data_IF_152502522632
#
_entry.id   IF_152502522632
#
_cell.length_a   1.000
_cell.length_b   1.000
_cell.length_c   1.000
_cell.angle_alpha   90.00
_cell.angle_beta   90.00
_cell.angle_gamma   90.00
#
_symmetry.space_group_name_H-M   'P 1'
#
loop_
_entity.id
_entity.type
_entity.pdbx_description
1 polymer ?
#
# COMPACT_ATOMS: atom_id res chain seq x y z
N UNK A 1 24.12 23.50 -18.90
CA UNK A 1 24.46 22.41 -17.83
C UNK A 1 24.22 23.30 -16.40
N UNK A 2 23.62 23.90 -15.64
CA UNK A 2 23.67 24.42 -14.53
C UNK A 2 25.13 24.30 -13.54
N UNK A 3 25.61 26.02 -13.32
CA UNK A 3 26.74 25.97 -12.22
C UNK A 3 27.11 24.79 -11.31
N UNK A 4 26.07 24.81 -10.58
CA UNK A 4 25.47 24.01 -9.51
C UNK A 4 25.98 22.60 -9.81
N UNK A 5 25.41 21.96 -10.78
CA UNK A 5 25.90 20.66 -11.17
C UNK A 5 27.11 19.97 -11.48
N UNK A 6 28.13 21.46 -12.33
CA UNK A 6 29.15 20.63 -11.84
C UNK A 6 29.81 20.90 -11.21
N UNK A 7 29.77 21.91 -10.31
CA UNK A 7 30.10 21.74 -8.75
C UNK A 7 30.38 20.99 -8.47
N UNK A 8 28.87 19.94 -8.01
CA UNK A 8 28.36 18.09 -7.39
C UNK A 8 29.33 16.94 -8.17
N UNK A 9 29.18 17.40 -9.64
CA UNK A 9 30.53 16.67 -10.15
C UNK A 9 31.46 16.64 -9.52
N UNK A 10 32.08 17.70 -9.92
CA UNK A 10 33.79 17.82 -9.40
C UNK A 10 33.85 17.67 -7.72
N UNK A 11 32.92 17.71 -6.81
CA UNK A 11 32.93 16.91 -5.76
C UNK A 11 33.11 15.94 -5.62
N UNK A 12 32.31 15.23 -6.29
CA UNK A 12 32.18 13.57 -6.30
C UNK A 12 33.09 12.62 -6.91
N UNK A 13 33.78 13.73 -7.63
CA UNK A 13 34.82 13.44 -8.34
C UNK A 13 36.02 13.24 -7.49
N UNK A 14 36.13 14.45 -6.48
CA UNK A 14 36.77 14.24 -5.63
C UNK A 14 36.72 13.44 -4.26
N UNK A 15 35.58 12.81 -3.70
CA UNK A 15 35.07 11.98 -3.01
C UNK A 15 35.73 10.61 -3.52
N UNK A 16 35.21 10.24 -4.77
CA UNK A 16 36.18 8.97 -5.43
C UNK A 16 37.92 9.05 -5.63
N UNK A 17 38.50 10.02 -5.73
CA UNK A 17 39.56 10.08 -5.56
C UNK A 17 40.34 9.80 -4.07
N UNK A 18 39.72 10.75 -3.20
CA UNK A 18 39.66 10.56 -1.88
C UNK A 18 39.52 8.98 -1.41
N UNK A 19 38.34 8.02 -2.00
CA UNK A 19 38.20 6.51 -1.24
C UNK A 19 39.44 5.96 -2.17
N UNK A 20 39.83 5.85 -3.77
CA UNK A 20 40.58 5.50 -4.38
C UNK A 20 42.07 5.59 -3.19
N UNK A 21 42.38 6.53 -3.11
CA UNK A 21 43.99 6.92 -2.38
C UNK A 21 43.28 5.61 -0.71
N UNK A 22 42.62 5.42 -0.45
CA UNK A 22 42.31 5.24 0.68
C UNK A 22 41.34 3.55 0.62
N UNK A 23 41.69 2.93 -0.61
CA UNK A 23 40.85 1.58 -1.11
C UNK A 23 41.84 0.42 -0.19
N UNK A 24 42.91 0.67 0.02
CA UNK A 24 43.89 -0.17 0.94
C UNK A 24 43.98 -1.71 -0.01
N UNK A 25 43.69 -2.45 0.64
CA UNK A 25 43.34 -3.84 -0.21
C UNK A 25 42.25 -4.71 -0.81
N UNK A 26 41.58 -3.18 -1.11
CA UNK A 26 40.33 -3.63 -1.61
C UNK A 26 40.25 -3.67 -3.03
N UNK A 27 39.89 -4.96 -4.15
CA UNK A 27 39.82 -5.30 -5.63
C UNK A 27 39.53 -4.25 -6.32
N UNK A 28 38.20 -3.71 -5.72
CA UNK A 28 37.28 -2.31 -6.69
C UNK A 28 36.97 -2.01 -5.49
N UNK A 29 36.80 -0.70 -6.64
CA UNK A 29 35.69 0.90 -5.78
C UNK A 29 34.64 0.64 -6.71
N UNK A 30 33.67 0.90 -6.28
CA UNK A 30 32.38 1.12 -6.93
C UNK A 30 32.03 3.05 -5.99
N UNK A 31 31.26 3.69 -7.46
CA UNK A 31 30.10 4.69 -7.46
C UNK A 31 28.81 4.05 -8.00
N UNK A 32 28.03 4.40 -7.07
CA UNK A 32 26.29 4.42 -7.00
C UNK A 32 25.68 5.08 -6.96
N UNK A 33 25.13 6.23 -8.32
CA UNK A 33 24.36 6.70 -8.38
C UNK A 33 22.95 6.48 -9.18
N UNK A 34 22.50 7.53 -9.11
CA UNK A 34 20.85 7.75 -10.25
C UNK A 34 20.88 8.55 -11.43
N UNK A 35 20.47 7.76 -12.26
CA UNK A 35 20.29 8.99 -14.02
C UNK A 35 19.56 8.94 -14.13
N UNK A 36 18.70 9.92 -13.52
CA UNK A 36 17.59 10.76 -13.62
C UNK A 36 17.49 11.68 -14.58
N UNK A 37 16.54 12.22 -16.04
CA UNK A 37 17.10 12.76 -16.99
C UNK A 37 16.00 14.68 -16.18
N UNK A 38 17.02 15.56 -16.96
CA UNK A 38 16.14 17.38 -16.65
C UNK A 38 16.58 17.66 -14.78
N UNK A 39 16.21 18.42 -15.36
CA UNK A 39 16.40 19.52 -13.70
C UNK A 39 16.53 18.87 -12.11
N UNK A 40 15.33 18.18 -12.39
CA UNK A 40 14.97 17.89 -11.25
C UNK A 40 15.56 16.08 -10.88
N UNK A 41 16.69 16.96 -10.59
CA UNK A 41 17.58 15.13 -10.23
C UNK A 41 17.74 14.58 -8.34
N UNK A 42 16.81 15.48 -7.78
CA UNK A 42 15.96 14.88 -6.64
C UNK A 42 14.69 14.64 -6.72
N UNK A 43 14.74 13.73 -6.64
CA UNK A 43 13.45 12.74 -6.78
C UNK A 43 13.01 11.74 -5.89
N UNK A 44 11.93 12.18 -5.47
CA UNK A 44 11.61 10.97 -4.00
C UNK A 44 11.63 9.64 -4.54
N UNK A 45 12.60 8.45 -3.44
CA UNK A 45 12.64 7.13 -4.40
C UNK A 45 13.88 7.26 -4.73
N UNK A 46 14.80 8.19 -5.15
CA UNK A 46 15.85 7.53 -5.62
C UNK A 46 17.07 6.96 -4.70
N UNK A 47 16.59 7.71 -3.20
CA UNK A 47 17.51 7.75 -2.33
C UNK A 47 17.27 6.02 -1.61
N UNK A 48 16.00 5.26 -1.78
CA UNK A 48 16.15 4.03 -1.59
C UNK A 48 16.54 2.86 -2.76
N UNK A 49 16.67 3.39 -3.70
CA UNK A 49 16.60 2.62 -4.77
C UNK A 49 18.51 2.63 -4.90
N UNK A 50 19.22 3.94 -4.67
CA UNK A 50 20.44 3.58 -5.15
C UNK A 50 20.66 2.89 -3.74
N UNK A 51 20.40 2.93 -2.36
CA UNK A 51 20.22 2.27 -0.79
C UNK A 51 20.28 0.66 -1.64
N UNK A 52 19.02 0.40 -2.36
CA UNK A 52 18.90 -0.77 -2.30
C UNK A 52 19.81 -1.56 -3.27
N UNK A 53 20.31 -1.17 -4.01
CA UNK A 53 21.26 -0.50 -5.10
C UNK A 53 22.78 -1.81 -4.35
N UNK A 54 23.22 -0.80 -3.42
CA UNK A 54 24.25 -0.95 -2.51
C UNK A 54 24.23 -2.51 -1.90
N UNK A 55 22.57 -2.75 -1.01
CA UNK A 55 22.30 -3.88 -0.48
C UNK A 55 22.57 -5.43 -1.54
N UNK A 56 22.04 -4.64 -2.35
CA UNK A 56 22.30 -5.92 -3.57
C UNK A 56 23.46 -6.44 -3.87
N UNK A 57 24.53 -5.80 -3.77
CA UNK A 57 25.95 -5.86 -4.07
C UNK A 57 26.48 -6.61 -2.72
N UNK A 58 27.57 -7.61 -2.60
CA UNK A 58 28.80 -7.44 -2.12
C UNK A 58 29.54 -6.47 -1.89
N UNK A 59 29.62 -5.06 -0.73
CA UNK A 59 30.55 -4.12 -1.01
C UNK A 59 30.35 -3.88 0.73
N UNK A 60 31.02 -2.56 1.08
CA UNK A 60 30.88 -2.31 2.02
C UNK A 60 31.33 -0.67 1.39
N UNK A 61 30.03 -0.44 2.38
CA UNK A 61 29.94 1.44 2.19
C UNK A 61 30.54 2.03 2.31
N UNK A 62 31.44 3.45 1.65
CA UNK A 62 32.86 4.08 2.63
C UNK A 62 31.74 5.20 2.78
N UNK A 63 31.43 5.62 1.60
CA UNK A 63 30.75 7.23 1.71
C UNK A 63 29.65 7.62 1.44
N UNK A 64 28.48 7.91 1.50
CA UNK A 64 27.57 8.07 1.12
C UNK A 64 26.96 9.36 1.11
N UNK A 65 26.06 10.34 0.13
CA UNK A 65 25.87 11.63 0.10
C UNK A 65 24.82 12.11 -0.55
N UNK A 66 24.47 12.94 -0.29
CA UNK A 66 23.41 13.65 -1.21
C UNK A 66 23.36 15.22 -1.41
N UNK A 67 23.20 15.69 -3.06
CA UNK A 67 23.38 16.41 -3.68
C UNK A 67 22.36 17.29 -4.76
N UNK A 68 23.31 17.96 -5.70
CA UNK A 68 22.60 18.62 -6.35
C UNK A 68 22.12 17.45 -7.99
N UNK A 69 23.12 16.54 -7.76
CA UNK A 69 22.79 15.44 -8.42
C UNK A 69 21.86 13.92 -8.41
N UNK A 70 21.73 14.53 -7.30
CA UNK A 70 20.70 13.45 -6.60
C UNK A 70 21.55 12.81 -5.37
N UNK A 71 21.04 11.38 -5.06
CA UNK A 71 22.14 10.25 -3.97
C UNK A 71 23.52 9.48 -4.49
N UNK A 72 23.97 9.41 -4.08
CA UNK A 72 25.15 8.70 -4.21
C UNK A 72 25.59 7.74 -3.10
N UNK A 73 26.69 7.00 -3.25
CA UNK A 73 27.39 6.11 -3.32
C UNK A 73 28.74 5.90 -3.42
N UNK A 74 29.34 5.58 -2.36
CA UNK A 74 31.26 4.83 -2.99
C UNK A 74 30.59 4.09 -2.06
N UNK A 75 31.60 3.12 -2.41
CA UNK A 75 31.28 1.43 -2.04
C UNK A 75 33.12 0.44 -2.78
N UNK A 76 33.60 -0.34 -1.31
CA UNK A 76 34.60 -1.17 -1.72
C UNK A 76 33.99 -2.06 -1.53
N UNK A 77 34.60 -3.32 -2.38
CA UNK A 77 34.45 -4.78 -2.53
C UNK A 77 35.74 -5.21 -2.78
N UNK A 78 35.83 -6.79 -2.03
CA UNK A 78 36.89 -7.77 -2.36
C UNK A 78 36.88 -8.48 -3.76
N UNK A 79 35.72 -8.29 -4.37
CA UNK A 79 35.72 -8.54 -5.77
C UNK A 79 36.38 -7.99 -7.27
N UNK A 80 36.58 -9.14 -7.80
CA UNK A 80 37.14 -8.74 -9.11
C UNK A 80 36.60 -7.48 -9.72
N UNK A 81 37.56 -6.60 -10.72
CA UNK A 81 36.26 -5.39 -11.59
C UNK A 81 35.47 -5.57 -11.96
N UNK A 82 35.96 -6.85 -13.17
CA UNK A 82 35.64 -6.95 -14.31
C UNK A 82 33.74 -8.06 -13.74
N UNK A 83 33.68 -8.64 -12.62
CA UNK A 83 32.95 -9.69 -11.92
C UNK A 83 31.94 -8.96 -11.39
N UNK A 84 32.38 -7.68 -10.67
CA UNK A 84 31.73 -6.71 -9.63
C UNK A 84 31.01 -6.11 -10.87
N UNK A 85 31.20 -5.69 -12.13
CA UNK A 85 30.80 -4.43 -13.13
C UNK A 85 29.69 -5.36 -13.38
N UNK A 86 29.84 -6.85 -14.04
CA UNK A 86 28.86 -7.20 -14.59
C UNK A 86 27.88 -7.81 -13.79
N UNK A 87 27.92 -7.95 -12.35
CA UNK A 87 26.76 -8.03 -11.21
C UNK A 87 26.20 -6.62 -11.20
N UNK A 88 26.74 -5.03 -11.13
CA UNK A 88 26.31 -3.90 -11.54
C UNK A 88 25.67 -4.34 -12.09
N UNK A 89 25.99 -4.30 -13.58
CA UNK A 89 25.01 -4.40 -15.07
C UNK A 89 23.71 -5.63 -14.95
N UNK A 90 24.27 -6.57 -14.03
CA UNK A 90 22.51 -7.84 -14.14
C UNK A 90 21.72 -6.84 -12.83
N UNK A 91 22.46 -6.22 -11.42
CA UNK A 91 21.55 -5.83 -11.09
C UNK A 91 20.67 -4.56 -11.63
N UNK A 92 21.30 -3.40 -12.68
CA UNK A 92 20.51 -2.16 -13.24
C UNK A 92 19.04 -3.48 -13.97
N UNK A 93 19.47 -4.18 -14.28
CA UNK A 93 18.49 -4.99 -15.54
C UNK A 93 17.10 -5.90 -14.65
N UNK A 94 17.99 -6.15 -13.55
CA UNK A 94 17.17 -7.00 -12.39
C UNK A 94 15.62 -6.49 -12.06
N UNK A 95 14.81 -5.30 -11.95
CA UNK A 95 14.41 -4.61 -11.83
C UNK A 95 13.84 -3.16 -13.31
N UNK A 96 12.50 -3.03 -13.05
CA UNK A 96 12.11 -1.63 -13.77
C UNK A 96 12.76 -0.69 -13.49
N UNK A 97 12.75 -0.45 -12.57
CA UNK A 97 13.59 1.00 -11.51
C UNK A 97 15.10 1.12 -11.56
N UNK A 98 15.87 -0.30 -11.55
CA UNK A 98 17.01 -0.61 -11.76
C UNK A 98 17.65 0.32 -12.98
N UNK A 99 16.93 0.43 -14.17
CA UNK A 99 17.43 1.09 -15.28
C UNK A 99 17.25 2.42 -14.91
N UNK A 100 17.22 3.18 -13.76
CA UNK A 100 17.49 4.59 -13.02
C UNK A 100 19.12 4.58 -12.44
N UNK A 101 19.60 3.48 -11.79
CA UNK A 101 20.91 3.75 -11.43
C UNK A 101 21.53 3.90 -12.52
N UNK A 102 23.13 4.25 -11.75
CA UNK A 102 24.31 4.57 -12.19
C UNK A 102 25.06 3.88 -11.55
N UNK A 103 25.88 2.75 -11.77
CA UNK A 103 26.72 2.03 -11.15
C UNK A 103 28.33 1.73 -11.87
N UNK A 104 29.00 2.63 -11.56
CA UNK A 104 30.55 2.51 -12.48
C UNK A 104 31.50 2.16 -11.18
N UNK A 105 31.99 1.09 -11.35
CA UNK A 105 33.41 0.37 -11.08
C UNK A 105 34.51 0.79 -11.46
N UNK A 106 35.39 1.07 -10.54
CA UNK A 106 36.80 1.17 -10.90
C UNK A 106 37.89 0.12 -10.64
N UNK A 107 39.33 0.19 -10.78
CA UNK A 107 39.93 -0.60 -10.00
C UNK A 107 40.97 0.28 -9.32
N UNK A 108 41.99 -0.54 -8.46
CA UNK A 108 42.25 0.45 -7.64
C UNK A 108 43.25 1.32 -8.38
N UNK A 109 43.45 0.93 -8.93
CA UNK A 109 44.61 2.34 -10.12
C UNK A 109 43.78 3.28 -10.87
N UNK A 110 42.63 3.88 -10.47
CA UNK A 110 41.46 4.65 -10.94
C UNK A 110 41.10 4.13 -12.10
N UNK A 111 41.28 3.31 -13.15
CA UNK A 111 41.10 3.03 -14.29
C UNK A 111 39.20 2.41 -14.11
N UNK A 112 38.24 2.82 -14.95
CA UNK A 112 37.00 2.77 -14.77
C UNK A 112 36.88 1.33 -15.88
N UNK A 113 35.96 0.30 -15.48
CA UNK A 113 35.63 -0.79 -15.79
C UNK A 113 34.19 -0.26 -16.91
N UNK A 114 34.38 0.25 -17.84
CA UNK A 114 33.32 0.35 -18.61
C UNK A 114 32.51 -0.79 -19.58
N UNK A 115 31.30 -0.49 -19.90
CA UNK A 115 29.87 -1.46 -20.96
C UNK A 115 30.90 -2.12 -21.75
N UNK A 116 31.35 -1.40 -22.52
CA UNK A 116 32.22 -1.49 -23.94
C UNK A 116 34.03 -2.64 -23.36
N UNK A 117 33.89 -2.49 -22.50
CA UNK A 117 35.52 -3.90 -21.94
C UNK A 117 34.95 -5.00 -21.93
N UNK A 118 33.80 -5.18 -21.53
CA UNK A 118 32.77 -6.45 -21.40
C UNK A 118 32.28 -6.96 -22.32
N UNK A 119 32.18 -6.36 -23.97
CA UNK A 119 31.68 -6.34 -24.75
C UNK A 119 29.90 -6.45 -24.95
N UNK A 120 29.36 -5.56 -24.22
CA UNK A 120 27.76 -5.42 -23.65
C UNK A 120 27.50 -4.71 -24.77
N UNK A 121 25.63 -4.59 -25.06
CA UNK A 121 25.56 -3.18 -25.81
C UNK A 121 25.36 -2.23 -24.72
N UNK A 122 24.90 -0.99 -26.10
CA UNK A 122 24.73 0.36 -25.04
C UNK A 122 23.62 0.52 -24.28
N UNK A 123 23.04 1.59 -23.04
CA UNK A 123 21.96 1.55 -22.72
C UNK A 123 21.18 1.32 -23.38
N UNK A 124 19.61 0.68 -23.14
CA UNK A 124 18.66 1.17 -24.04
C UNK A 124 17.68 2.27 -23.60
N UNK A 125 17.06 2.96 -24.80
CA UNK A 125 16.20 4.31 -24.06
C UNK A 125 15.36 4.16 -23.19
N UNK A 126 14.83 4.71 -22.39
CA UNK A 126 13.62 4.70 -21.18
C UNK A 126 12.58 4.13 -21.74
N UNK A 127 12.05 4.85 -22.80
CA UNK A 127 10.87 4.85 -23.73
C UNK A 127 10.77 3.96 -25.16
N UNK A 128 11.10 3.71 -25.49
CA UNK A 128 11.26 3.07 -27.59
C UNK A 128 12.42 1.85 -26.96
N UNK A 129 13.27 1.65 -26.02
CA UNK A 129 14.40 0.59 -26.11
C UNK A 129 15.83 1.06 -26.92
N UNK A 130 15.54 1.36 -27.95
CA UNK A 130 16.25 2.04 -28.93
C UNK A 130 18.13 2.35 -28.09
N UNK A 131 19.07 2.54 -28.84
CA UNK A 131 20.16 2.86 -27.90
C UNK A 131 20.18 4.75 -27.40
N UNK A 132 20.04 4.93 -26.19
CA UNK A 132 19.62 5.86 -25.68
C UNK A 132 20.26 7.19 -26.02
N UNK A 133 21.59 6.80 -26.37
CA UNK A 133 22.44 7.99 -27.17
C UNK A 133 22.34 8.50 -28.27
N UNK A 134 21.16 7.63 -29.38
CA UNK A 134 21.00 8.37 -30.28
C UNK A 134 19.46 9.21 -30.29
N UNK A 135 18.53 8.34 -29.01
CA UNK A 135 17.48 9.12 -28.83
C UNK A 135 17.76 10.39 -28.11
N UNK A 136 18.88 10.46 -27.55
CA UNK A 136 18.88 12.19 -27.36
C UNK A 136 19.59 12.99 -28.31
N UNK A 137 20.46 12.22 -29.11
CA UNK A 137 20.93 13.19 -30.19
C UNK A 137 19.86 13.47 -30.95
N UNK A 138 19.12 12.62 -31.52
CA UNK A 138 17.56 12.87 -32.44
C UNK A 138 16.29 13.80 -31.69
N UNK A 139 16.47 13.94 -30.69
CA UNK A 139 15.43 14.22 -29.80
C UNK A 139 14.27 13.95 -29.73
N UNK A 140 14.15 12.79 -29.97
CA UNK A 140 13.14 11.41 -30.21
C UNK A 140 11.86 11.64 -29.23
N UNK A 141 12.15 11.80 -27.73
CA UNK A 141 11.00 12.01 -27.18
C UNK A 141 10.94 13.17 -26.24
N UNK A 142 9.84 14.09 -25.56
CA UNK A 142 9.92 15.26 -24.67
C UNK A 142 9.78 14.76 -23.50
N UNK A 143 10.62 16.04 -22.72
CA UNK A 143 11.00 15.94 -21.52
C UNK A 143 10.14 15.40 -20.40
N UNK A 144 8.37 16.10 -20.91
CA UNK A 144 7.74 15.69 -20.03
C UNK A 144 7.60 14.14 -20.51
N UNK A 145 7.43 13.23 -21.19
CA UNK A 145 7.34 12.16 -21.61
C UNK A 145 8.18 11.35 -20.38
N UNK A 146 9.36 11.60 -20.69
CA UNK A 146 11.03 11.23 -19.95
C UNK A 146 10.32 10.68 -18.19
N UNK A 147 10.53 12.30 -18.23
CA UNK A 147 10.37 12.82 -16.14
C UNK A 147 8.55 12.08 -16.10
N UNK A 148 7.57 11.43 -16.65
CA UNK A 148 6.40 10.26 -16.44
C UNK A 148 7.06 9.36 -16.34
N UNK A 149 7.87 8.76 -17.36
CA UNK A 149 8.47 7.32 -17.00
C UNK A 149 9.21 6.83 -15.76
N UNK A 150 10.54 8.26 -15.96
CA UNK A 150 10.75 8.34 -14.60
C UNK A 150 10.10 8.03 -13.02
N UNK A 151 8.43 9.06 -13.19
CA UNK A 151 8.11 8.62 -11.88
C UNK A 151 7.21 7.39 -12.04
N UNK A 152 6.78 7.18 -12.79
CA UNK A 152 6.29 5.55 -12.73
C UNK A 152 7.63 4.56 -12.68
N UNK A 153 8.67 4.55 -13.23
CA UNK A 153 9.76 3.70 -12.56
C UNK A 153 9.64 3.95 -11.01
N UNK A 154 9.57 5.31 -10.10
CA UNK A 154 9.52 5.34 -8.76
C UNK A 154 8.63 4.72 -8.38
N UNK A 155 7.49 4.67 -8.55
CA UNK A 155 6.42 4.89 -8.09
C UNK A 155 6.61 3.41 -6.71
N UNK A 156 7.45 2.65 -7.38
CA UNK A 156 7.69 1.62 -6.02
C UNK A 156 8.54 1.81 -4.98
N UNK A 157 9.58 2.98 -5.43
CA UNK A 157 10.40 3.45 -4.76
C UNK A 157 10.08 4.91 -4.40
N UNK A 158 9.07 5.62 -4.03
CA UNK A 158 9.00 6.94 -4.38
C UNK A 158 9.10 7.53 -3.18
N UNK A 159 8.40 8.70 -3.09
CA UNK A 159 7.81 9.22 -1.76
C UNK A 159 7.32 8.43 -0.75
N UNK A 160 7.74 8.19 0.42
CA UNK A 160 7.28 7.57 1.16
C UNK A 160 5.58 8.33 1.56
N UNK A 161 4.52 7.51 0.57
CA UNK A 161 2.99 7.73 0.56
C UNK A 161 2.93 7.80 2.39
N UNK A 162 2.54 9.29 2.77
CA UNK A 162 2.20 9.94 3.94
C UNK A 162 0.57 9.51 4.22
N UNK A 163 -0.01 8.71 4.91
CA UNK A 163 -0.90 8.87 5.36
C UNK A 163 -0.60 9.80 6.99
N UNK A 164 -1.27 10.74 6.60
CA UNK A 164 -1.39 12.08 8.03
C UNK A 164 -2.76 11.16 8.67
N UNK A 165 -2.61 11.44 10.00
CA UNK A 165 -3.32 10.50 10.71
C UNK A 165 -4.79 11.60 10.77
N UNK A 166 -4.63 12.90 10.62
CA UNK A 166 -5.77 13.58 10.40
C UNK A 166 -6.52 13.55 9.04
N UNK A 167 -5.93 13.28 8.18
CA UNK A 167 -6.38 12.69 6.39
C UNK A 167 -6.92 11.43 6.36
N UNK A 168 -6.07 10.39 7.49
CA UNK A 168 -6.91 9.39 7.29
C UNK A 168 -7.85 9.32 8.34
N UNK A 169 -8.28 9.86 9.39
CA UNK A 169 -9.46 10.20 10.30
C UNK A 169 -10.68 10.60 9.10
N UNK A 170 -10.32 11.38 8.47
CA UNK A 170 -11.07 12.27 7.34
C UNK A 170 -11.76 10.91 6.28
N UNK A 171 -10.62 10.48 5.65
CA UNK A 171 -10.68 9.53 4.60
C UNK A 171 -11.51 8.04 5.82
N UNK A 172 -10.98 7.77 6.39
CA UNK A 172 -12.10 6.71 7.25
C UNK A 172 -13.76 6.89 7.41
N UNK A 173 -13.50 8.37 7.86
CA UNK A 173 -15.41 8.71 7.73
C UNK A 173 -15.87 8.69 6.22
N UNK A 174 -15.05 9.19 5.14
CA UNK A 174 -15.70 9.16 4.27
C UNK A 174 -15.73 7.34 3.44
N UNK A 175 -14.85 6.43 3.55
CA UNK A 175 -14.73 5.45 3.17
C UNK A 175 -16.08 4.57 3.77
N UNK A 176 -16.56 4.76 4.96
CA UNK A 176 -17.59 4.45 5.20
C UNK A 176 -19.00 4.52 4.44
N UNK A 177 -19.10 5.93 4.52
CA UNK A 177 -19.85 6.34 2.97
C UNK A 177 -20.28 6.19 2.50
N UNK A 178 -19.00 5.89 1.57
CA UNK A 178 -18.73 5.12 0.00
C UNK A 178 -19.35 3.82 0.29
N UNK A 179 -18.82 3.04 1.13
CA UNK A 179 -19.13 1.98 1.09
C UNK A 179 -21.02 1.64 1.26
N UNK A 180 -21.51 2.55 2.16
CA UNK A 180 -23.11 2.64 2.26
C UNK A 180 -23.59 3.23 0.89
N UNK A 181 -22.81 3.90 -0.13
CA UNK A 181 -23.16 4.54 -1.07
C UNK A 181 -23.22 3.02 -1.92
N UNK A 182 -22.10 2.21 -2.42
CA UNK A 182 -21.96 1.40 -3.15
C UNK A 182 -23.41 0.36 -3.24
N UNK A 183 -24.05 0.71 -4.25
CA UNK A 183 -25.66 0.01 -4.83
C UNK A 183 -25.93 -0.62 -6.18
N UNK A 184 -25.70 -1.55 -6.16
CA UNK A 184 -26.44 -2.53 -5.00
C UNK A 184 -25.48 -3.34 -4.47
N UNK A 185 -25.71 -3.71 -2.90
CA UNK A 185 -24.90 -4.63 -2.24
C UNK A 185 -25.66 -5.40 -1.43
N UNK A 186 -25.71 -6.83 -2.48
CA UNK A 186 -26.32 -7.64 -1.37
C UNK A 186 -26.58 -8.14 -0.06
N UNK A 187 -27.42 -8.34 0.71
CA UNK A 187 -27.81 -8.92 2.15
C UNK A 187 -27.00 -7.86 3.32
N UNK A 188 -26.25 -6.63 2.48
CA UNK A 188 -26.21 -5.32 3.20
C UNK A 188 -27.37 -4.27 2.80
N UNK A 189 -27.11 -2.78 3.70
CA UNK A 189 -28.17 -1.91 4.10
C UNK A 189 -27.08 -1.13 2.43
N UNK A 190 -27.81 -0.42 1.72
CA UNK A 190 -27.44 0.55 0.37
C UNK A 190 -28.74 1.46 0.11
N UNK A 191 -28.58 2.07 -0.59
CA UNK A 191 -29.69 3.10 -1.57
C UNK A 191 -31.05 2.37 -1.90
N UNK A 192 -31.04 0.98 -2.23
CA UNK A 192 -32.16 0.41 -2.58
C UNK A 192 -32.94 -0.14 -1.27
N UNK A 193 -32.30 -0.75 -0.35
CA UNK A 193 -32.92 -1.64 0.72
C UNK A 193 -32.27 -1.72 1.66
N UNK A 194 -32.96 -2.26 2.75
CA UNK A 194 -32.12 -2.90 4.17
C UNK A 194 -31.19 -3.99 3.85
N UNK A 195 -31.33 -4.64 3.31
CA UNK A 195 -30.43 -5.94 2.58
C UNK A 195 -31.01 -6.96 3.83
N UNK A 196 -30.01 -8.02 4.40
CA UNK A 196 -30.73 -8.89 5.14
C UNK A 196 -31.11 -8.18 6.59
N UNK A 197 -30.97 -7.02 6.83
CA UNK A 197 -31.29 -6.18 8.32
C UNK A 197 -32.52 -5.51 8.39
N UNK A 198 -33.98 -6.27 8.72
CA UNK A 198 -34.88 -5.01 8.53
C UNK A 198 -35.10 -4.05 9.53
N UNK A 199 -33.98 -4.30 11.12
CA UNK A 199 -33.96 -3.39 11.69
C UNK A 199 -33.23 -1.93 11.28
N UNK A 200 -32.85 -1.98 10.16
CA UNK A 200 -31.54 -0.87 9.59
C UNK A 200 -32.56 -0.29 9.02
N UNK A 201 -31.96 1.17 8.25
CA UNK A 201 -32.35 1.71 7.27
C UNK A 201 -31.26 2.54 6.37
N UNK A 202 -31.00 2.98 5.39
CA UNK A 202 -29.76 4.06 4.58
C UNK A 202 -29.65 5.22 5.62
N UNK A 203 -30.43 5.76 6.04
CA UNK A 203 -30.71 6.98 6.86
C UNK A 203 -30.14 6.94 8.36
N UNK A 204 -30.55 5.54 8.96
CA UNK A 204 -29.85 5.00 10.36
C UNK A 204 -28.68 4.65 10.25
N UNK A 205 -27.98 4.14 9.14
CA UNK A 205 -26.68 3.99 9.04
C UNK A 205 -25.65 5.03 8.37
N UNK A 206 -26.20 5.80 7.95
CA UNK A 206 -26.04 7.38 7.71
C UNK A 206 -25.59 7.99 8.67
N UNK A 207 -26.34 8.26 9.34
CA UNK A 207 -26.38 8.88 10.73
C UNK A 207 -25.65 8.09 11.52
N UNK A 208 -25.32 7.10 11.39
CA UNK A 208 -24.08 6.16 12.44
C UNK A 208 -23.00 6.70 12.04
N UNK A 209 -22.81 6.52 10.58
CA UNK A 209 -21.46 6.75 9.83
C UNK A 209 -21.25 8.44 10.20
N UNK A 210 -21.98 9.23 10.54
CA UNK A 210 -21.54 10.47 10.41
C UNK A 210 -21.51 10.73 12.28
N UNK A 211 -21.20 9.84 13.17
CA UNK A 211 -20.69 9.98 14.62
C UNK A 211 -19.30 9.47 14.71
N UNK A 212 -18.75 8.46 13.60
CA UNK A 212 -17.33 8.27 13.32
C UNK A 212 -16.12 9.03 13.81
N UNK A 213 -16.49 10.58 12.86
CA UNK A 213 -15.45 11.35 13.24
C UNK A 213 -14.94 11.86 14.68
N UNK A 214 -16.02 12.47 15.73
CA UNK A 214 -15.67 12.59 17.12
C UNK A 214 -15.11 11.04 17.71
N UNK A 215 -15.44 9.95 17.45
CA UNK A 215 -14.88 8.77 18.03
C UNK A 215 -13.04 8.94 17.29
N UNK A 216 -13.21 9.04 16.09
CA UNK A 216 -11.57 9.51 15.41
C UNK A 216 -10.72 10.42 16.20
N UNK A 217 -11.53 11.48 16.32
CA UNK A 217 -11.02 12.63 17.59
C UNK A 217 -10.69 12.48 19.04
N UNK A 218 -11.27 11.47 19.35
CA UNK A 218 -11.21 10.98 20.92
C UNK A 218 -10.14 10.40 21.05
N UNK A 219 -10.09 9.33 19.73
CA UNK A 219 -8.78 8.21 19.72
C UNK A 219 -7.56 8.85 19.85
N UNK A 220 -7.30 9.99 18.67
CA UNK A 220 -6.32 10.66 18.39
C UNK A 220 -5.83 11.79 19.68
N UNK A 221 -6.87 12.03 20.45
CA UNK A 221 -6.77 12.84 21.20
C UNK A 221 -6.02 11.66 22.64
N UNK A 222 -6.49 10.68 22.88
CA UNK A 222 -5.92 10.12 23.68
C UNK A 222 -4.74 9.36 23.34
N UNK A 223 -4.51 8.94 22.37
CA UNK A 223 -2.96 8.42 21.82
C UNK A 223 -1.82 9.64 22.08
N UNK A 224 -2.44 11.06 21.92
CA UNK A 224 -1.37 12.40 21.86
C UNK A 224 -0.92 12.43 23.46
N UNK A 225 -1.72 11.97 24.19
CA UNK A 225 -1.71 11.95 25.77
C UNK A 225 -1.46 10.61 26.37
N UNK A 226 -0.75 9.44 25.46
CA UNK A 226 -0.20 8.51 25.67
C UNK A 226 -0.54 7.59 26.23
N UNK A 227 -1.74 7.30 26.47
CA UNK A 227 -2.78 6.89 27.10
C UNK A 227 -2.55 5.24 26.87
N UNK A 228 -3.08 4.77 27.97
CA UNK A 228 -3.10 3.00 27.74
C UNK A 228 -3.77 2.70 26.45
N UNK A 229 -3.35 1.27 26.42
CA UNK A 229 -4.34 0.09 25.26
C UNK A 229 -5.47 0.22 25.93
N UNK A 230 -5.56 0.17 27.32
CA UNK A 230 -7.03 -0.06 27.87
C UNK A 230 -8.16 0.63 27.86
N UNK A 231 -7.42 1.58 27.91
CA UNK A 231 -7.85 3.34 27.70
C UNK A 231 -8.47 4.02 26.20
N UNK A 232 -7.48 3.59 25.02
CA UNK A 232 -8.02 3.33 23.56
C UNK A 232 -9.00 2.95 23.56
N UNK A 233 -9.15 1.26 23.51
CA UNK A 233 -10.43 0.79 23.31
C UNK A 233 -11.30 0.88 24.11
N UNK A 234 -10.94 1.87 25.13
CA UNK A 234 -12.52 3.05 25.78
C UNK A 234 -13.52 3.24 24.79
N UNK A 235 -12.42 4.20 23.90
CA UNK A 235 -12.65 5.16 22.87
C UNK A 235 -13.35 4.47 22.25
N UNK A 236 -13.16 3.15 21.50
CA UNK A 236 -14.27 2.04 20.60
C UNK A 236 -15.73 1.58 21.44
N UNK A 237 -15.20 1.61 22.42
CA UNK A 237 -16.62 0.97 23.20
C UNK A 237 -17.39 2.23 23.38
N UNK A 238 -17.08 3.54 24.00
CA UNK A 238 -17.59 4.44 23.67
C UNK A 238 -18.65 5.14 22.23
N UNK A 239 -17.90 5.06 21.58
CA UNK A 239 -18.43 5.11 20.26
C UNK A 239 -19.42 3.57 19.92
N UNK A 240 -19.30 2.60 20.20
CA UNK A 240 -20.43 1.55 20.38
C UNK A 240 -21.61 1.88 20.76
N UNK A 241 -21.23 2.50 22.42
CA UNK A 241 -22.00 2.99 23.27
C UNK A 241 -23.16 4.24 22.76
N UNK A 242 -22.45 4.89 22.09
CA UNK A 242 -23.08 6.49 21.75
C UNK A 242 -23.80 5.78 20.05
N UNK A 243 -23.06 5.11 19.63
CA UNK A 243 -24.29 4.43 18.25
C UNK A 243 -25.96 3.60 18.68
N UNK A 244 -25.67 2.73 19.84
CA UNK A 244 -26.82 2.27 20.10
C UNK A 244 -27.54 3.51 20.80
N UNK A 245 -27.27 4.32 21.31
CA UNK A 245 -27.98 5.55 22.36
C UNK A 245 -28.82 6.13 21.24
N UNK A 246 -28.20 6.88 20.33
CA UNK A 246 -28.34 7.44 19.30
C UNK A 246 -28.99 7.27 17.89
N UNK A 247 -28.90 6.01 17.83
CA UNK A 247 -29.28 4.92 16.67
C UNK A 247 -30.11 4.05 16.70
N UNK A 248 -29.75 3.74 18.28
CA UNK A 248 -30.85 2.21 18.35
C UNK A 248 -29.70 1.04 17.77
N UNK A 249 -28.70 1.41 17.11
CA UNK A 249 -28.38 -0.32 16.69
C UNK A 249 -26.98 -0.08 17.00
N UNK A 250 -25.89 -1.38 16.77
CA UNK A 250 -24.83 -0.80 17.42
C UNK A 250 -23.69 -1.49 15.79
N UNK A 251 -24.22 -0.44 14.48
CA UNK A 251 -23.90 -1.01 13.41
C UNK A 251 -22.24 -0.41 13.10
N UNK A 252 -21.53 -1.26 12.45
CA UNK A 252 -20.17 -0.81 12.38
C UNK A 252 -19.01 -0.99 13.50
N UNK A 253 -19.56 -2.16 14.64
CA UNK A 253 -18.59 -2.76 15.41
C UNK A 253 -17.16 -3.31 14.58
N UNK A 254 -17.13 -3.85 13.65
CA UNK A 254 -16.06 -4.09 13.14
C UNK A 254 -15.08 -3.36 12.42
N UNK A 255 -16.12 -2.55 11.56
CA UNK A 255 -15.06 -0.47 11.56
C UNK A 255 -14.98 -0.21 12.08
N UNK A 256 -15.11 -0.27 13.27
CA UNK A 256 -14.77 1.16 14.64
C UNK A 256 -13.34 0.46 15.13
N UNK A 257 -13.77 -1.09 15.24
CA UNK A 257 -12.19 -1.95 15.67
C UNK A 257 -10.81 -1.15 14.26
N UNK A 258 -11.22 -1.61 13.01
CA UNK A 258 -10.33 -2.01 12.23
C UNK A 258 -10.01 -0.46 11.70
N UNK A 259 -10.73 0.25 11.84
CA UNK A 259 -10.23 1.99 11.76
C UNK A 259 -9.53 2.54 12.63
N UNK A 260 -9.91 2.25 13.80
CA UNK A 260 -8.79 2.57 14.70
C UNK A 260 -7.64 2.51 15.10
N UNK A 261 -7.64 0.81 14.85
CA UNK A 261 -6.16 0.12 14.70
C UNK A 261 -5.82 0.64 13.92
N UNK A 262 -6.19 0.96 12.60
CA UNK A 262 -5.12 1.83 11.36
C UNK A 262 -4.74 2.84 11.96
N UNK A 263 -5.75 3.63 12.43
CA UNK A 263 -5.21 4.86 12.71
C UNK A 263 -4.36 4.95 13.15
N UNK A 264 -4.47 4.23 14.73
CA UNK A 264 -3.32 4.40 15.84
C UNK A 264 -1.75 3.84 15.34
N UNK A 265 -2.12 2.92 14.22
CA UNK A 265 -0.88 2.09 13.33
C UNK A 265 -0.24 3.53 12.93
N UNK A 266 -0.82 4.15 11.45
CA UNK A 266 -0.54 5.14 11.50
C UNK A 266 0.13 5.96 12.11
N UNK A 267 -0.05 6.49 13.64
CA UNK A 267 0.33 7.18 13.98
C UNK A 267 1.73 6.73 14.85
N UNK A 268 1.27 5.64 15.15
CA UNK A 268 3.47 4.49 15.24
C UNK A 268 4.28 5.14 13.91
N UNK A 269 4.03 4.44 13.04
CA UNK A 269 4.84 4.36 11.96
C UNK A 269 4.69 5.85 11.29
N UNK A 270 4.51 7.23 11.98
CA UNK A 270 4.42 8.04 11.40
C UNK A 270 3.92 8.61 9.92
N UNK A 271 2.73 8.37 9.80
CA UNK A 271 2.54 7.99 8.14
C UNK A 271 2.81 7.27 7.27
N UNK A 272 3.62 6.80 7.60
CA UNK A 272 5.09 5.79 6.27
C UNK A 272 4.01 4.50 6.31
N UNK A 273 3.42 4.59 5.27
CA UNK A 273 2.34 3.61 4.64
C UNK A 273 3.28 2.51 3.89
N UNK A 274 4.27 2.39 3.90
CA UNK A 274 4.82 0.96 3.76
C UNK A 274 5.37 0.53 5.41
N UNK A 275 5.04 1.27 6.31
CA UNK A 275 5.61 0.50 7.78
C UNK A 275 3.87 0.35 8.59
N UNK A 276 2.42 0.26 7.54
CA UNK A 276 1.39 0.53 8.11
C UNK A 276 1.43 -1.16 8.95
N UNK A 277 1.39 -1.88 7.88
CA UNK A 277 0.95 -3.31 7.74
C UNK A 277 2.15 -3.88 8.94
N UNK A 278 3.20 -3.66 9.65
CA UNK A 278 3.90 -4.14 10.04
C UNK A 278 3.68 -3.37 11.83
N UNK A 279 3.28 -2.13 11.73
CA UNK A 279 2.72 -1.39 12.35
C UNK A 279 1.34 -2.31 13.21
N UNK A 280 0.02 -2.26 12.35
CA UNK A 280 -1.08 -3.12 12.90
C UNK A 280 -0.53 -4.30 13.28
N UNK A 281 0.44 -5.08 12.75
CA UNK A 281 0.51 -6.57 13.59
C UNK A 281 1.18 -6.45 14.69
N UNK A 282 2.13 -5.70 15.11
CA UNK A 282 2.57 -5.29 16.00
C UNK A 282 1.49 -4.35 17.02
N UNK A 283 0.95 -3.70 16.83
CA UNK A 283 -0.23 -3.05 18.00
C UNK A 283 -1.71 -4.11 18.02
N UNK A 284 -1.90 -4.86 16.91
CA UNK A 284 -2.74 -5.72 16.95
C UNK A 284 -2.44 -7.00 18.39
N UNK A 285 -1.29 -7.46 18.19
CA UNK A 285 -0.57 -8.60 18.69
C UNK A 285 -0.28 -7.55 20.24
N UNK A 286 -0.51 -6.85 20.57
CA UNK A 286 -0.14 -5.85 21.75
C UNK A 286 -1.79 -5.69 22.61
N UNK A 287 -2.46 -5.60 21.64
CA UNK A 287 -3.84 -5.21 21.99
C UNK A 287 -4.46 -6.12 22.45
N UNK A 288 -4.68 -7.29 21.72
CA UNK A 288 -5.02 -8.56 21.88
C UNK A 288 -4.64 -9.22 23.66
N UNK A 289 -3.17 -9.31 23.64
CA UNK A 289 -2.68 -9.44 24.92
C UNK A 289 -3.04 -8.26 26.12
N UNK A 290 -3.32 -7.06 26.06
CA UNK A 290 -3.83 -6.26 27.20
C UNK A 290 -5.14 -6.12 27.28
N UNK A 291 -6.12 -6.60 26.25
CA UNK A 291 -7.81 -6.22 26.08
C UNK A 291 -8.01 -8.08 25.69
N UNK A 292 -7.86 -8.35 26.33
CA UNK A 292 -8.48 -10.01 26.17
C UNK A 292 -9.96 -10.09 26.62
N UNK A 293 -10.55 -10.78 25.00
CA UNK A 293 -11.76 -10.70 24.71
C UNK A 293 -12.73 -11.02 26.26
N UNK A 294 -13.59 -10.36 26.81
CA UNK A 294 -14.40 -10.73 27.81
C UNK A 294 -15.75 -11.23 26.94
N UNK A 295 -16.12 -12.64 27.37
CA UNK A 295 -17.14 -12.94 27.36
C UNK A 295 -18.76 -12.19 25.81
N UNK A 296 -18.07 -11.89 25.04
CA UNK A 296 -18.76 -11.91 23.80
C UNK A 296 -19.05 -13.10 22.84
N UNK A 297 -20.40 -13.39 22.71
CA UNK A 297 -20.93 -14.41 21.70
C UNK A 297 -20.02 -14.38 20.67
N UNK A 298 -19.70 -13.78 20.22
CA UNK A 298 -18.23 -13.39 18.99
C UNK A 298 -17.15 -14.47 19.43
N UNK A 299 -17.15 -14.30 20.47
CA UNK A 299 -15.67 -14.90 21.25
C UNK A 299 -15.82 -16.84 21.28
N UNK A 300 -16.90 -17.27 21.60
CA UNK A 300 -17.41 -18.54 21.66
C UNK A 300 -17.86 -18.79 20.27
N UNK A 301 -18.09 -18.42 19.42
CA UNK A 301 -18.60 -18.52 18.29
C UNK A 301 -17.20 -18.75 17.31
N UNK A 302 -16.22 -18.11 17.09
CA UNK A 302 -14.71 -17.81 16.66
C UNK A 302 -14.37 -19.57 17.32
N UNK A 303 -14.08 -19.57 18.38
CA UNK A 303 -13.50 -20.73 19.81
C UNK A 303 -14.01 -21.98 18.81
N UNK A 304 -15.35 -22.22 18.54
CA UNK A 304 -15.98 -23.47 18.38
C UNK A 304 -15.74 -23.85 16.96
N UNK A 305 -15.77 -22.61 16.06
CA UNK A 305 -15.72 -22.82 14.38
C UNK A 305 -14.63 -22.98 13.66
N UNK A 306 -13.60 -22.56 14.66
CA UNK A 306 -12.20 -21.78 14.08
C UNK A 306 -11.58 -21.10 13.27
N UNK A 307 -12.77 -20.14 13.04
CA UNK A 307 -12.77 -18.42 12.34
C UNK A 307 -11.88 -17.18 13.30
N UNK A 308 -10.99 -17.05 11.98
CA UNK A 308 -10.24 -15.95 12.95
C UNK A 308 -10.47 -15.15 12.98
N UNK A 309 -11.29 -14.30 11.87
CA UNK A 309 -11.96 -13.24 11.62
C UNK A 309 -11.34 -12.05 11.25
N UNK A 310 -11.89 -10.36 12.14
CA UNK A 310 -11.13 -9.20 11.93
C UNK A 310 -10.18 -9.58 12.94
N UNK A 311 -9.94 -10.19 13.91
CA UNK A 311 -9.06 -10.60 14.68
C UNK A 311 -7.73 -11.14 13.85
N UNK A 312 -7.83 -12.05 13.51
CA UNK A 312 -6.82 -12.89 12.57
C UNK A 312 -6.39 -12.15 10.80
N UNK A 313 -7.40 -11.42 10.68
CA UNK A 313 -7.12 -10.34 9.80
C UNK A 313 -6.24 -9.22 10.33
N UNK A 314 -6.89 -8.25 11.67
CA UNK A 314 -6.11 -7.45 12.75
C UNK A 314 -4.29 -7.88 12.52
N UNK A 315 -3.75 -9.31 13.40
CA UNK A 315 -2.60 -10.03 13.36
C UNK A 315 -1.84 -10.38 12.18
N UNK A 316 -2.66 -10.14 11.40
CA UNK A 316 -2.07 -10.76 9.69
C UNK A 316 -1.95 -9.44 9.07
N UNK A 317 -1.69 -8.51 9.81
CA UNK A 317 -2.19 -6.80 8.97
C UNK A 317 -2.61 -6.67 7.94
N UNK A 318 -3.99 -7.58 7.94
CA UNK A 318 -5.29 -7.14 7.08
C UNK A 318 -4.74 -7.91 5.79
N UNK A 319 -4.46 -8.81 5.49
CA UNK A 319 -4.46 -9.25 3.54
C UNK A 319 -5.70 -8.98 3.21
N UNK A 320 -6.70 -9.54 3.37
CA UNK A 320 -7.90 -9.38 2.75
C UNK A 320 -7.53 -7.38 2.37
N UNK A 321 -7.24 -6.19 2.77
CA UNK A 321 -7.43 -5.05 2.80
C UNK A 321 -6.37 -4.93 1.45
N UNK A 322 -5.19 -5.05 2.19
CA UNK A 322 -3.67 -5.05 1.32
C UNK A 322 -3.18 -5.78 -0.02
N UNK A 323 -3.73 -7.47 0.00
CA UNK A 323 -3.37 -7.88 -0.85
C UNK A 323 -4.13 -8.32 -1.99
N UNK A 324 -5.53 -8.30 -1.49
CA UNK A 324 -6.76 -8.39 -2.55
C UNK A 324 -7.75 -7.18 -2.46
N UNK A 325 -8.72 -6.51 -1.78
CA UNK A 325 -9.22 -5.21 -2.03
C UNK A 325 -8.54 -4.41 -2.89
N UNK A 326 -7.34 -3.95 -1.99
CA UNK A 326 -6.84 -2.83 -2.77
C UNK A 326 -6.53 -2.69 -3.96
N UNK A 327 -5.81 -4.37 -4.45
CA UNK A 327 -5.20 -4.10 -5.88
C UNK A 327 -6.34 -4.45 -6.60
N UNK A 328 -6.96 -4.69 -6.46
CA UNK A 328 -8.13 -5.16 -7.34
C UNK A 328 -9.21 -3.84 -8.03
N UNK A 329 -9.22 -3.01 -6.45
CA UNK A 329 -9.65 -1.87 -6.81
C UNK A 329 -8.66 -0.96 -7.51
N UNK A 330 -7.38 -0.70 -7.26
CA UNK A 330 -6.47 0.15 -8.24
C UNK A 330 -6.52 -0.24 -9.71
N UNK A 331 -6.06 -1.45 -10.22
CA UNK A 331 -6.23 -2.24 -11.57
C UNK A 331 -7.68 -1.89 -12.39
N UNK A 332 -8.84 -1.96 -11.61
CA UNK A 332 -10.10 -1.58 -12.42
C UNK A 332 -9.79 0.12 -12.30
N UNK A 333 -9.49 0.85 -11.55
CA UNK A 333 -9.18 1.95 -12.02
C UNK A 333 -8.36 2.75 -12.63
N UNK A 334 -6.76 1.86 -12.96
CA UNK A 334 -6.07 2.09 -13.71
C UNK A 334 -6.06 1.46 -14.93
N UNK A 335 -7.49 0.91 -15.04
CA UNK A 335 -8.11 0.24 -16.59
C UNK A 335 -8.92 1.21 -17.01
N UNK A 336 -9.02 2.51 -16.27
CA UNK A 336 -9.65 3.17 -16.93
C UNK A 336 -11.75 3.14 -16.48
N UNK A 337 -12.01 2.12 -15.50
CA UNK A 337 -13.03 2.22 -14.84
C UNK A 337 -13.48 2.96 -14.24
N UNK A 338 -15.38 3.34 -14.25
CA UNK A 338 -15.87 4.26 -13.28
C UNK A 338 -15.80 3.44 -11.78
N UNK A 339 -15.45 4.46 -10.69
CA UNK A 339 -15.28 4.60 -9.10
C UNK A 339 -16.42 3.68 -9.21
N UNK A 340 -17.83 3.42 -9.22
CA UNK A 340 -18.83 2.43 -8.61
C UNK A 340 -18.54 1.04 -9.37
N UNK A 341 -17.99 0.87 -10.85
CA UNK A 341 -17.74 -0.79 -11.51
C UNK A 341 -16.30 -0.60 -10.57
N UNK A 342 -15.14 -0.10 -10.33
CA UNK A 342 -14.19 -0.60 -9.62
C UNK A 342 -14.39 -0.65 -8.27
N UNK A 343 -15.45 -0.23 -7.41
CA UNK A 343 -16.21 -0.59 -6.24
C UNK A 343 -16.76 -2.39 -6.62
N UNK A 344 -17.48 -2.38 -7.61
CA UNK A 344 -17.76 -3.99 -7.57
C UNK A 344 -16.52 -5.17 -7.50
N UNK A 345 -15.45 -4.68 -8.37
CA UNK A 345 -14.40 -5.52 -8.50
C UNK A 345 -13.74 -5.63 -6.85
N UNK A 346 -13.79 -4.59 -6.25
CA UNK A 346 -13.51 -4.78 -4.82
C UNK A 346 -14.11 -5.32 -4.18
N UNK A 347 -15.57 -5.36 -4.20
CA UNK A 347 -16.66 -6.58 -3.32
C UNK A 347 -16.27 -7.42 -3.61
N UNK A 348 -16.55 -7.56 -4.87
CA UNK A 348 -15.92 -9.14 -5.55
C UNK A 348 -14.73 -10.06 -5.23
N UNK A 349 -13.42 -9.11 -5.18
CA UNK A 349 -12.30 -9.77 -4.56
C UNK A 349 -12.37 -10.02 -2.91
N UNK A 350 -13.07 -9.16 -2.02
CA UNK A 350 -13.72 -9.10 -0.69
C UNK A 350 -14.29 -10.23 -0.48
N UNK A 351 -15.42 -10.40 -1.15
CA UNK A 351 -16.06 -11.65 -0.62
C UNK A 351 -15.56 -12.77 -0.96
N UNK A 352 -14.35 -12.94 -1.65
CA UNK A 352 -13.63 -14.47 -2.12
C UNK A 352 -12.64 -14.33 -1.07
N UNK A 353 -12.52 -13.52 -0.37
CA UNK A 353 -11.11 -13.78 0.97
C UNK A 353 -11.13 -13.48 2.29
N UNK A 354 -12.63 -12.98 2.36
CA UNK A 354 -12.60 -12.13 3.75
C UNK A 354 -13.71 -13.91 4.30
N UNK A 355 -13.09 -14.18 5.30
CA UNK A 355 -13.93 -14.69 6.43
C UNK A 355 -14.87 -13.81 7.54
N UNK A 356 -15.72 -13.87 7.22
CA UNK A 356 -16.63 -13.42 7.21
C UNK A 356 -17.53 -13.76 8.34
N UNK A 357 -17.32 -13.72 9.48
CA UNK A 357 -18.18 -14.12 10.54
C UNK A 357 -19.57 -13.55 10.46
N UNK A 358 -19.98 -12.34 10.23
CA UNK A 358 -21.47 -12.27 10.02
C UNK A 358 -22.09 -13.36 9.31
N UNK A 359 -21.84 -13.99 8.24
CA UNK A 359 -22.40 -14.17 7.08
C UNK A 359 -22.34 -15.54 7.73
N UNK A 360 -21.27 -16.37 8.36
CA UNK A 360 -21.24 -18.02 9.15
C UNK A 360 -22.22 -17.94 10.45
N UNK A 361 -22.21 -16.85 10.78
CA UNK A 361 -23.46 -16.60 12.20
C UNK A 361 -25.00 -16.95 11.92
N UNK A 362 -25.35 -16.37 10.40
CA UNK A 362 -26.17 -16.34 10.18
C UNK A 362 -26.71 -17.52 9.42
N UNK A 363 -25.85 -18.07 8.69
CA UNK A 363 -25.68 -19.43 7.26
C UNK A 363 -25.36 -19.93 8.04
N UNK A 364 -24.06 -20.32 8.50
CA UNK A 364 -22.89 -21.46 8.61
C UNK A 364 -22.06 -20.95 8.04
N UNK A 365 -21.31 -22.47 7.46
CA UNK A 365 -19.94 -22.28 6.61
C UNK A 365 -20.26 -22.46 5.20
N UNK A 366 -21.79 -22.76 4.90
CA UNK A 366 -22.07 -22.41 3.90
C UNK A 366 -22.71 -21.08 3.58
N UNK A 367 -22.87 -20.05 4.11
CA UNK A 367 -22.79 -19.03 4.17
C UNK A 367 -21.51 -18.67 3.70
N UNK A 368 -20.56 -18.31 4.18
CA UNK A 368 -19.44 -18.26 3.47
C UNK A 368 -18.79 -18.76 1.73
N UNK A 369 -19.35 -20.02 1.95
CA UNK A 369 -19.21 -20.68 0.53
C UNK A 369 -19.79 -20.32 -0.24
N UNK A 370 -21.27 -19.83 -0.11
CA UNK A 370 -22.15 -18.62 -0.78
C UNK A 370 -21.72 -17.71 -1.40
N UNK A 371 -20.90 -16.96 -0.60
CA UNK A 371 -20.48 -15.49 -0.62
C UNK A 371 -18.79 -15.65 -1.81
N UNK A 372 -18.05 -16.96 -1.64
CA UNK A 372 -16.96 -17.10 -2.81
C UNK A 372 -17.79 -17.39 -3.99
N UNK A 373 -18.12 -18.09 -4.00
CA UNK A 373 -19.06 -18.64 -5.48
C UNK A 373 -20.06 -17.06 -6.08
N UNK A 374 -20.43 -16.42 -5.37
CA UNK A 374 -21.54 -15.45 -5.77
C UNK A 374 -20.06 -14.71 -6.32
N UNK A 375 -19.02 -14.63 -5.63
CA UNK A 375 -17.92 -13.33 -5.71
C UNK A 375 -16.91 -13.94 -7.04
N UNK A 376 -17.14 -15.13 -7.57
CA UNK A 376 -16.79 -15.57 -8.58
C UNK A 376 -17.13 -15.56 -9.68
N UNK A 377 -18.71 -15.47 -9.46
CA UNK A 377 -19.59 -14.82 -10.75
C UNK A 377 -19.51 -13.55 -10.83
N UNK A 378 -19.92 -12.88 -9.86
CA UNK A 378 -19.57 -11.39 -9.92
C UNK A 378 -18.33 -11.14 -10.81
N UNK A 379 -17.05 -11.32 -10.38
CA UNK A 379 -15.81 -11.20 -11.21
C UNK A 379 -16.14 -11.70 -12.38
N UNK A 380 -15.96 -12.50 -12.81
CA UNK A 380 -16.42 -12.93 -14.40
C UNK A 380 -17.13 -12.31 -15.43
N UNK A 381 -18.48 -11.67 -14.33
CA UNK A 381 -19.19 -11.07 -15.17
C UNK A 381 -18.61 -9.94 -15.54
N UNK A 382 -17.78 -9.04 -14.67
CA UNK A 382 -17.34 -7.95 -14.39
C UNK A 382 -15.86 -7.83 -15.35
N UNK A 383 -15.35 -8.87 -15.25
CA UNK A 383 -14.48 -9.07 -16.82
C UNK A 383 -15.12 -9.07 -17.89
N UNK A 384 -16.30 -9.52 -18.23
CA UNK A 384 -16.54 -9.56 -19.14
C UNK A 384 -17.29 -8.18 -20.02
N UNK A 385 -16.93 -6.90 -19.02
CA UNK A 385 -17.36 -5.79 -19.05
C UNK A 385 -19.19 -5.61 -19.06
N UNK A 386 -19.78 -6.87 -18.26
CA UNK A 386 -21.03 -6.66 -18.27
C UNK A 386 -21.69 -5.99 -17.40
N UNK A 387 -23.16 -5.50 -17.17
CA UNK A 387 -23.38 -4.81 -16.30
C UNK A 387 -23.63 -6.05 -14.98
N UNK A 388 -23.51 -5.62 -13.77
CA UNK A 388 -23.50 -6.20 -12.64
C UNK A 388 -25.09 -5.95 -11.80
N UNK A 389 -25.35 -4.96 -12.23
CA UNK A 389 -26.71 -4.13 -11.06
C UNK A 389 -27.93 -6.11 -11.48
N UNK A 390 -28.21 -6.33 -12.65
CA UNK A 390 -29.68 -7.25 -12.60
C UNK A 390 -29.12 -8.73 -11.71
N UNK A 391 -27.63 -8.80 -12.22
CA UNK A 391 -27.05 -10.02 -10.96
C UNK A 391 -26.70 -9.60 -9.43
N UNK A 392 -26.59 -8.19 -9.16
CA UNK A 392 -26.21 -8.06 -8.07
C UNK A 392 -28.22 -7.85 -7.05
N UNK A 393 -28.74 -7.99 -7.57
CA UNK A 393 -30.39 -7.63 -7.46
C UNK A 393 -30.54 -8.86 -7.09
N UNK A 394 -30.59 -9.51 -8.02
CA UNK A 394 -31.08 -11.52 -7.55
C UNK A 394 -30.39 -11.54 -6.51
N UNK A 395 -28.90 -11.71 -6.47
CA UNK A 395 -28.28 -12.26 -5.34
C UNK A 395 -29.07 -11.26 -3.96
N UNK A 396 -29.34 -10.10 -3.61
CA UNK A 396 -29.97 -9.42 -2.85
C UNK A 396 -30.51 -10.49 -2.40
N UNK A 397 -31.94 -10.61 -3.28
CA UNK A 397 -32.79 -11.21 -2.82
C UNK A 397 -32.72 -12.38 -1.98
N UNK A 398 -31.82 -13.39 -2.92
CA UNK A 398 -31.49 -14.33 -2.29
C UNK A 398 -31.19 -14.13 -1.35
N UNK A 399 -29.76 -13.38 -0.54
CA UNK A 399 -29.29 -13.27 0.57
C UNK A 399 -30.55 -13.04 1.73
N UNK A 400 -31.51 -12.07 1.12
CA UNK A 400 -32.41 -11.56 2.32
C UNK A 400 -33.26 -12.50 2.35
N UNK A 401 -33.41 -14.06 1.62
CA UNK A 401 -34.50 -15.23 2.14
C UNK A 401 -33.21 -16.38 2.62
N UNK A 402 -32.10 -16.18 3.13
CA UNK A 402 -31.57 -17.12 3.45
C UNK A 402 -31.28 -16.40 4.51
N UNK A 403 -31.33 -15.09 5.08
CA UNK A 403 -30.97 -13.92 5.71
C UNK A 403 -29.21 -13.93 6.04
N UNK A 404 -28.91 -13.71 4.68
CA UNK A 404 -27.55 -13.92 4.81
C UNK A 404 -26.63 -12.45 4.67
N UNK A 405 -25.67 -11.96 4.97
CA UNK A 405 -25.19 -10.77 4.90
C UNK A 405 -23.40 -10.76 5.30
N UNK A 406 -22.84 -9.64 4.66
CA UNK A 406 -21.46 -9.52 4.42
C UNK A 406 -20.82 -8.38 5.45
N UNK A 407 -20.79 -8.51 6.83
CA UNK A 407 -20.49 -7.24 7.29
C UNK A 407 -19.40 -6.64 7.58
N UNK A 408 -18.05 -7.71 7.74
CA UNK A 408 -16.82 -7.97 7.48
C UNK A 408 -16.20 -7.37 6.17
N UNK A 409 -16.87 -8.20 5.11
CA UNK A 409 -16.56 -7.56 3.78
C UNK A 409 -16.87 -5.89 3.47
N UNK A 410 -18.36 -5.62 3.94
CA UNK A 410 -17.94 -4.14 3.99
C UNK A 410 -17.23 -3.19 5.06
N UNK A 411 -17.02 -3.81 6.32
CA UNK A 411 -15.74 -3.42 6.93
C UNK A 411 -14.86 -2.91 6.19
N UNK A 412 -14.05 -3.81 5.37
CA UNK A 412 -13.18 -3.95 4.85
C UNK A 412 -13.02 -3.11 3.82
N UNK A 413 -14.50 -2.97 2.89
CA UNK A 413 -14.65 -2.28 1.64
C UNK A 413 -14.47 -0.81 2.11
N UNK A 414 -14.94 -0.13 3.39
CA UNK A 414 -14.66 0.58 3.82
C UNK A 414 -13.28 1.46 4.17
N UNK A 415 -12.75 0.38 4.65
CA UNK A 415 -11.05 0.73 4.82
C UNK A 415 -10.64 0.39 3.61
N UNK A 416 -10.57 -0.16 2.88
CA UNK A 416 -9.69 -0.17 1.23
C UNK A 416 -9.84 1.20 1.01
N UNK A 417 -11.35 2.00 0.55
CA UNK A 417 -11.31 3.11 0.31
C UNK A 417 -10.95 3.86 1.07
N UNK A 418 -11.05 4.24 2.18
CA UNK A 418 -10.46 5.46 2.95
C UNK A 418 -8.88 5.28 3.02
N UNK A 419 -7.73 3.83 3.22
CA UNK A 419 -6.67 4.23 2.35
C UNK A 419 -6.37 4.78 1.67
N UNK A 420 -7.44 4.41 0.21
CA UNK A 420 -6.89 4.53 -1.34
C UNK A 420 -6.38 5.79 -1.36
N UNK A 421 -8.15 6.59 -0.66
CA UNK A 421 -8.49 8.08 -0.82
C UNK A 421 -7.31 8.91 0.20
N UNK A 422 -6.32 8.27 1.21
CA UNK A 422 -5.40 9.01 1.95
C UNK A 422 -4.01 8.73 1.47
N UNK A 423 -4.07 7.91 0.05
CA UNK A 423 -2.40 7.51 -0.37
C UNK A 423 -2.51 8.05 -1.60
N UNK A 424 -3.75 8.88 -2.38
CA UNK A 424 -4.24 9.46 -3.37
C UNK A 424 -3.60 10.88 -3.22
#
# INVERSE_FOLDING_TARGET
MSSRFLDARDERDRELHRALAQCGDAASILFVGCNVPGPAKARPGLSRLAQGALDGLEVQAVHSGFDALGPFHIAFSAGDPVQVKAAAVALEGLTPSGRLLDIDVYRPDGTQVDRASLGLPQRPCLLCEEPARECIRAGRHGQAELLAKVDALLHEHGAPQRLLPGTLAATLHLGAIRELDLTPKPGLVDRHDAGSHPDLTYEAMRASADLLPRYFEDLLARFGERRSLNELNQAGRDAEDRMLREIGTNAHKGYIFLSGLTLLAACQCRGRLAQLRPAIMDLAAKFFVACPPQGTHGADLRARQGLGGIRAEALQGLPAVFEHGWPAYRRALESGLEPRIAGFHLMAALMATVEDTTAVRRCGPEGLQRLRQDAQALQELLDLGRDPEPFLAALNEDYRRMNLTMGGVADCMALTWALHAASA
#
